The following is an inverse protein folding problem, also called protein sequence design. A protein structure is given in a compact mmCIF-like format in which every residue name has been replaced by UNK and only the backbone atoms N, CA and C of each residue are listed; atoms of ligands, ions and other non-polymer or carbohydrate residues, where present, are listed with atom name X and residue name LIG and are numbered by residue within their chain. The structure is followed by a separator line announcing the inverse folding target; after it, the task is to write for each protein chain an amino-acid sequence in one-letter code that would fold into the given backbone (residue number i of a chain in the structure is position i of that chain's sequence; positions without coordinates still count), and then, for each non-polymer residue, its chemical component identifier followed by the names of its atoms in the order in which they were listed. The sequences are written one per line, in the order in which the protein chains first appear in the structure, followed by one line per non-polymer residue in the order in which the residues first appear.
data_IF_382697495480
#
_entry.id   IF_382697495480
#
_cell.length_a   1.000
_cell.length_b   1.000
_cell.length_c   1.000
_cell.angle_alpha   90.00
_cell.angle_beta   90.00
_cell.angle_gamma   90.00
#
_symmetry.space_group_name_H-M   'P 1'
#
loop_
_entity.id
_entity.type
_entity.pdbx_description
1 polymer ?
#
# COMPACT_ATOMS: atom_id res chain seq x y z
N UNK A 1 -52.38 -61.29 22.36
CA UNK A 1 -52.24 -62.45 23.00
C UNK A 1 -51.74 -62.19 24.60
N UNK A 2 -51.94 -62.10 25.64
CA UNK A 2 -51.42 -62.45 27.22
C UNK A 2 -50.25 -61.79 27.57
N UNK A 3 -50.39 -60.79 28.09
CA UNK A 3 -50.86 -61.05 29.69
C UNK A 3 -50.13 -60.91 30.94
N UNK A 4 -50.44 -59.97 32.00
CA UNK A 4 -49.90 -60.15 33.28
C UNK A 4 -48.41 -60.29 34.18
N UNK A 5 -48.05 -59.91 34.67
CA UNK A 5 -48.47 -59.19 36.04
C UNK A 5 -47.39 -58.54 36.96
N UNK A 6 -47.22 -57.14 37.71
CA UNK A 6 -47.98 -57.27 39.15
C UNK A 6 -46.78 -57.44 39.90
N UNK A 7 -46.34 -56.27 41.11
CA UNK A 7 -46.07 -56.28 42.05
C UNK A 7 -45.06 -56.75 42.99
N UNK A 8 -44.26 -55.82 43.27
CA UNK A 8 -44.57 -55.40 45.17
C UNK A 8 -43.29 -54.69 45.56
N UNK A 9 -43.28 -53.25 45.80
CA UNK A 9 -42.74 -52.65 46.79
C UNK A 9 -42.46 -53.19 48.32
N UNK A 10 -41.30 -53.17 49.10
CA UNK A 10 -41.73 -52.17 50.30
C UNK A 10 -40.67 -50.71 50.39
N UNK A 11 -41.08 -50.11 51.56
CA UNK A 11 -40.49 -49.20 52.08
C UNK A 11 -39.13 -49.50 52.98
N UNK A 12 -38.11 -47.71 52.92
CA UNK A 12 -37.93 -47.91 53.75
C UNK A 12 -36.70 -46.89 53.63
N UNK A 13 -36.28 -45.90 54.33
CA UNK A 13 -35.78 -44.76 55.22
C UNK A 13 -34.97 -43.76 54.86
N UNK A 14 -35.75 -42.50 54.86
CA UNK A 14 -35.06 -41.53 54.32
C UNK A 14 -33.75 -40.95 55.69
N UNK A 15 -33.03 -40.85 55.05
CA UNK A 15 -31.93 -39.92 55.66
C UNK A 15 -31.62 -38.71 54.94
N UNK A 16 -32.03 -37.60 55.59
CA UNK A 16 -31.48 -36.52 55.51
C UNK A 16 -30.19 -35.85 55.48
N UNK A 17 -29.25 -36.02 54.62
CA UNK A 17 -28.06 -35.49 54.58
C UNK A 17 -28.25 -34.08 54.03
N UNK A 18 -28.06 -32.84 54.86
CA UNK A 18 -27.63 -31.92 54.40
C UNK A 18 -26.65 -31.50 54.10
N UNK A 19 -26.24 -31.55 52.61
CA UNK A 19 -25.05 -30.94 51.89
C UNK A 19 -24.71 -29.32 51.27
N UNK A 20 -24.13 -28.53 52.31
CA UNK A 20 -24.10 -27.40 51.79
C UNK A 20 -23.20 -27.42 50.68
N UNK A 21 -24.09 -27.15 49.73
CA UNK A 21 -23.05 -26.83 48.15
C UNK A 21 -22.61 -25.30 48.03
N UNK A 22 -21.27 -24.75 48.64
CA UNK A 22 -20.89 -23.68 48.34
C UNK A 22 -20.72 -23.53 46.98
N UNK A 23 -21.56 -22.92 45.98
CA UNK A 23 -21.30 -22.71 44.72
C UNK A 23 -19.92 -21.65 44.77
N UNK A 24 -18.53 -21.88 44.34
CA UNK A 24 -17.67 -21.41 43.98
C UNK A 24 -18.05 -20.90 42.20
N UNK A 25 -18.74 -19.96 42.40
CA UNK A 25 -18.30 -18.91 41.30
C UNK A 25 -17.23 -18.72 40.76
N UNK A 26 -16.62 -19.20 40.45
CA UNK A 26 -15.31 -19.37 39.67
C UNK A 26 -15.65 -18.20 38.37
N UNK A 27 -15.71 -17.18 38.44
CA UNK A 27 -15.86 -15.90 37.81
C UNK A 27 -14.36 -15.96 36.87
N UNK A 28 -13.69 -16.70 36.21
CA UNK A 28 -12.62 -16.39 36.25
C UNK A 28 -12.94 -15.41 34.63
N UNK A 29 -13.11 -14.18 34.74
CA UNK A 29 -12.25 -13.09 33.97
C UNK A 29 -11.14 -13.29 33.53
N UNK A 30 -10.85 -13.74 32.53
CA UNK A 30 -9.53 -13.30 31.94
C UNK A 30 -9.65 -12.49 31.40
N UNK A 31 -9.01 -11.56 31.98
CA UNK A 31 -8.77 -10.33 31.52
C UNK A 31 -7.97 -10.34 30.73
N UNK A 32 -8.10 -10.31 29.54
CA UNK A 32 -7.22 -9.79 28.06
C UNK A 32 -6.46 -8.13 28.67
N UNK A 33 -5.43 -8.37 29.21
CA UNK A 33 -4.78 -7.36 29.42
C UNK A 33 -4.93 -6.73 28.08
N UNK A 34 -5.76 -5.95 27.76
CA UNK A 34 -5.67 -4.93 26.49
C UNK A 34 -4.58 -3.96 26.34
N UNK A 35 -3.50 -4.38 25.98
CA UNK A 35 -2.35 -3.31 26.34
C UNK A 35 -2.72 -2.39 25.61
N UNK A 36 -2.85 -0.78 26.52
CA UNK A 36 -3.16 0.44 26.15
C UNK A 36 -2.15 0.92 24.86
N UNK A 37 -2.93 0.94 24.03
CA UNK A 37 -2.03 1.70 22.52
C UNK A 37 -2.13 3.08 22.29
N UNK A 38 -1.06 3.54 21.93
CA UNK A 38 -1.42 5.27 21.35
C UNK A 38 -1.67 5.37 19.87
N UNK A 39 -1.29 4.47 19.35
CA UNK A 39 -1.21 4.47 17.91
C UNK A 39 -1.72 3.73 16.91
N UNK A 40 -2.43 3.94 15.99
CA UNK A 40 -3.06 2.86 14.84
C UNK A 40 -2.69 3.20 13.53
N UNK A 41 -2.04 2.12 12.93
CA UNK A 41 -1.12 2.29 11.76
C UNK A 41 -2.48 1.29 10.99
N UNK A 42 -2.99 1.71 9.90
CA UNK A 42 -3.68 0.90 9.09
C UNK A 42 -3.35 0.76 7.75
N UNK A 43 -2.59 0.14 7.31
CA UNK A 43 -2.02 -0.88 5.91
C UNK A 43 -2.96 -1.20 4.97
N UNK A 44 -3.09 -0.88 3.90
CA UNK A 44 -4.37 -1.06 2.81
C UNK A 44 -3.84 -3.05 2.84
N UNK A 45 -3.25 -2.88 2.09
CA UNK A 45 -3.06 -4.28 1.51
C UNK A 45 -1.44 -5.67 1.77
N UNK A 46 -1.50 -6.50 0.99
CA UNK A 46 -0.42 -7.74 0.76
C UNK A 46 -0.26 -7.26 -1.33
N UNK A 47 -0.86 -6.80 -1.86
CA UNK A 47 -0.77 -7.17 -2.79
C UNK A 47 -0.58 -6.42 -4.26
N UNK A 48 -1.10 -5.10 -3.79
CA UNK A 48 -0.65 -3.69 -4.97
C UNK A 48 0.27 -3.28 -5.13
N UNK A 49 0.92 -3.24 -3.35
CA UNK A 49 2.58 -2.96 -3.82
C UNK A 49 3.45 -4.08 -2.42
N UNK A 50 4.37 -4.84 -2.51
CA UNK A 50 5.44 -5.55 -1.68
C UNK A 50 5.76 -4.52 -0.79
N UNK A 51 5.72 -3.56 -0.73
CA UNK A 51 6.12 -2.52 0.26
C UNK A 51 5.26 -2.11 1.50
N UNK A 52 4.23 -2.61 1.87
CA UNK A 52 2.89 -2.36 2.58
C UNK A 52 3.57 -3.63 3.66
N UNK A 53 4.46 -4.87 3.13
CA UNK A 53 4.49 -5.72 4.08
C UNK A 53 6.13 -5.94 4.66
N UNK A 54 7.26 -5.50 3.27
CA UNK A 54 8.68 -5.75 3.54
C UNK A 54 9.08 -4.23 4.23
N UNK A 55 8.85 -3.05 4.04
CA UNK A 55 9.15 -2.15 4.28
C UNK A 55 8.05 -1.35 5.09
N UNK A 56 6.77 -0.86 4.64
CA UNK A 56 6.22 0.07 6.10
C UNK A 56 5.43 -0.56 7.02
N UNK A 57 5.31 -1.87 7.36
CA UNK A 57 4.88 -2.44 8.73
C UNK A 57 6.59 -2.15 9.20
N UNK A 58 7.56 -3.21 8.68
CA UNK A 58 8.89 -2.99 9.60
C UNK A 58 9.22 -1.74 10.45
N UNK A 59 9.37 -0.56 9.06
CA UNK A 59 9.93 1.04 9.30
C UNK A 59 8.96 1.31 10.55
N UNK A 60 7.61 1.59 10.14
CA UNK A 60 6.51 1.62 11.37
C UNK A 60 6.83 1.11 12.55
N UNK A 61 6.76 -0.36 13.17
CA UNK A 61 7.62 -0.70 14.28
C UNK A 61 8.54 -0.53 14.34
N UNK A 62 10.01 -0.08 14.05
CA UNK A 62 10.79 0.56 14.41
C UNK A 62 10.91 1.79 14.97
N UNK A 63 10.25 2.99 13.69
CA UNK A 63 9.66 4.02 14.46
C UNK A 63 9.20 4.50 14.95
N UNK A 64 7.84 3.36 15.67
CA UNK A 64 7.41 4.06 16.96
C UNK A 64 7.70 3.36 18.15
N UNK A 65 8.57 2.32 18.04
CA UNK A 65 9.54 1.64 19.14
C UNK A 65 10.56 2.89 19.40
N UNK A 66 11.22 3.09 18.89
CA UNK A 66 12.13 4.55 18.97
C UNK A 66 11.36 5.61 19.37
N UNK A 67 10.07 6.08 19.18
CA UNK A 67 9.52 7.05 19.95
C UNK A 67 9.14 6.21 20.80
N UNK A 68 8.88 5.47 21.99
CA UNK A 68 8.66 4.73 23.15
C UNK A 68 7.45 4.87 23.04
N UNK A 69 6.66 4.28 21.77
CA UNK A 69 5.17 4.70 21.69
C UNK A 69 4.55 3.28 21.56
N UNK A 70 3.39 3.48 22.24
CA UNK A 70 2.75 1.66 21.72
C UNK A 70 1.60 2.01 21.11
N UNK A 71 1.45 0.88 20.51
CA UNK A 71 1.31 0.43 18.70
C UNK A 71 0.48 -0.60 18.66
N UNK A 72 -0.85 -0.36 17.57
CA UNK A 72 -0.88 -1.30 16.65
C UNK A 72 -0.58 -1.40 15.13
N UNK A 73 -0.30 -2.06 14.15
CA UNK A 73 -0.14 -1.83 13.04
C UNK A 73 -0.57 -2.83 12.28
N UNK A 74 -2.13 -2.76 11.31
CA UNK A 74 -2.91 -3.88 11.27
C UNK A 74 -2.49 -3.66 8.98
N UNK A 75 -3.32 -4.61 8.54
CA UNK A 75 -3.23 -4.81 7.07
C UNK A 75 -4.96 -5.33 7.03
N UNK A 76 -5.53 -4.56 6.22
CA UNK A 76 -6.83 -4.50 5.74
C UNK A 76 -6.99 -5.44 4.89
N UNK A 77 -6.25 -6.32 3.92
CA UNK A 77 -5.95 -6.95 3.05
C UNK A 77 -6.91 -6.66 2.02
N UNK A 78 -6.97 -5.07 1.38
CA UNK A 78 -8.20 -4.29 0.72
C UNK A 78 -9.56 -4.47 1.03
N UNK A 79 -9.90 -5.04 2.50
CA UNK A 79 -11.00 -5.11 2.90
C UNK A 79 -11.68 -4.30 3.32
N UNK A 80 -12.15 -2.97 3.09
CA UNK A 80 -12.29 -1.66 4.01
C UNK A 80 -13.54 -1.77 5.68
N UNK A 81 -14.53 -3.05 5.62
CA UNK A 81 -15.04 -3.31 6.65
C UNK A 81 -13.97 -4.09 7.67
N UNK A 82 -12.99 -4.62 7.08
CA UNK A 82 -11.83 -5.39 8.11
C UNK A 82 -10.87 -3.95 8.78
N UNK A 83 -11.02 -3.06 7.73
CA UNK A 83 -10.09 -1.81 8.06
C UNK A 83 -10.64 -1.09 9.12
N UNK A 84 -11.85 -1.09 9.67
CA UNK A 84 -13.06 -0.41 9.77
C UNK A 84 -13.05 -1.31 11.13
N UNK A 85 -12.83 -2.96 11.30
CA UNK A 85 -13.26 -2.98 12.88
C UNK A 85 -11.47 -3.30 13.40
N UNK A 86 -10.90 -3.22 12.77
CA UNK A 86 -9.29 -2.79 13.09
C UNK A 86 -9.59 -1.19 13.51
N UNK A 87 -9.79 -0.44 13.13
CA UNK A 87 -9.50 0.49 14.24
C UNK A 87 -10.70 0.74 15.38
N UNK A 88 -11.52 0.38 14.83
CA UNK A 88 -12.44 -0.29 16.44
C UNK A 88 -11.74 -0.51 17.55
N UNK A 89 -10.82 -1.67 16.98
CA UNK A 89 -10.08 -2.61 17.64
C UNK A 89 -9.33 -1.65 18.59
N UNK A 90 -8.94 -0.63 17.53
CA UNK A 90 -7.61 0.39 18.33
C UNK A 90 -8.18 1.26 19.42
N UNK A 91 -9.55 1.78 18.69
CA UNK A 91 -9.95 3.20 19.45
C UNK A 91 -10.58 2.50 21.09
N UNK A 92 -11.34 1.00 20.84
CA UNK A 92 -11.43 0.41 22.44
C UNK A 92 -9.82 -0.15 23.14
N UNK A 93 -8.84 0.04 22.57
CA UNK A 93 -7.55 0.14 23.03
C UNK A 93 -7.13 1.51 23.42
N UNK A 94 -7.61 2.22 23.32
CA UNK A 94 -7.61 3.61 23.86
C UNK A 94 -6.20 4.52 22.62
N UNK A 95 -5.93 4.11 21.47
CA UNK A 95 -5.39 4.41 20.67
C UNK A 95 -6.00 5.83 19.98
N UNK A 96 -5.32 6.87 20.14
CA UNK A 96 -5.36 8.69 19.98
C UNK A 96 -4.93 8.64 18.84
N UNK A 97 -4.14 8.38 17.59
CA UNK A 97 -3.49 8.42 16.70
C UNK A 97 -3.96 7.32 15.60
N UNK A 98 -4.79 7.60 14.63
CA UNK A 98 -4.59 6.93 13.56
C UNK A 98 -4.17 7.52 12.18
N UNK A 99 -2.93 6.19 11.94
CA UNK A 99 -2.38 6.54 10.59
C UNK A 99 -3.12 6.02 9.43
N UNK A 100 -3.65 6.28 8.89
CA UNK A 100 -4.77 6.29 7.72
C UNK A 100 -4.16 5.76 6.12
N UNK A 101 -4.25 5.02 5.32
CA UNK A 101 -3.58 4.42 4.29
C UNK A 101 -5.42 4.19 3.50
N UNK A 102 -5.71 5.23 2.62
CA UNK A 102 -6.92 5.26 2.05
C UNK A 102 -6.93 3.80 0.96
N UNK A 103 -8.04 3.16 1.26
CA UNK A 103 -8.39 1.64 0.19
C UNK A 103 -10.19 1.84 -0.20
N UNK A 104 -11.00 2.67 0.60
CA UNK A 104 -12.15 3.15 0.05
C UNK A 104 -12.49 4.43 1.13
N UNK A 105 -12.56 5.65 -0.16
CA UNK A 105 -12.92 6.69 0.56
C UNK A 105 -13.84 6.94 1.31
N UNK A 106 -15.01 6.60 1.56
CA UNK A 106 -15.91 6.22 2.51
C UNK A 106 -15.40 6.33 3.69
N UNK A 107 -15.10 4.71 3.94
CA UNK A 107 -14.54 3.96 4.86
C UNK A 107 -13.77 5.09 5.79
N UNK A 108 -12.33 5.29 5.10
CA UNK A 108 -11.30 5.78 5.18
C UNK A 108 -11.81 7.57 6.15
N UNK A 109 -12.81 8.02 5.68
CA UNK A 109 -13.13 9.56 6.14
C UNK A 109 -14.35 8.68 7.25
N UNK A 110 -14.58 7.59 7.88
CA UNK A 110 -15.86 7.18 8.82
C UNK A 110 -14.69 6.93 9.95
N UNK A 111 -14.04 6.26 9.61
CA UNK A 111 -12.46 5.98 10.63
C UNK A 111 -11.57 7.34 11.34
N UNK A 112 -11.89 8.13 10.35
CA UNK A 112 -10.76 9.49 10.64
C UNK A 112 -12.13 10.18 11.15
N UNK A 113 -13.36 10.43 11.26
CA UNK A 113 -14.53 10.94 12.33
C UNK A 113 -14.64 10.28 13.31
N UNK A 114 -14.63 8.79 13.22
CA UNK A 114 -14.72 8.40 14.65
C UNK A 114 -13.49 8.51 15.80
N UNK A 115 -12.09 8.53 15.62
CA UNK A 115 -10.88 8.87 15.92
C UNK A 115 -11.34 10.38 16.27
N UNK A 116 -11.73 11.10 15.84
CA UNK A 116 -11.71 12.68 15.95
C UNK A 116 -12.99 12.72 17.10
N UNK A 117 -14.07 12.08 16.87
CA UNK A 117 -15.64 11.70 17.81
C UNK A 117 -14.49 10.96 19.39
N UNK A 118 -13.70 10.58 19.72
CA UNK A 118 -12.99 9.65 20.38
C UNK A 118 -12.03 10.50 21.08
N UNK A 119 -11.98 12.17 20.44
CA UNK A 119 -11.05 12.85 21.13
C UNK A 119 -9.54 12.85 20.23
N UNK A 120 -9.84 12.26 19.40
CA UNK A 120 -8.44 11.84 19.07
C UNK A 120 -7.92 12.41 17.55
N UNK A 121 -6.86 12.05 16.51
CA UNK A 121 -6.64 12.52 15.64
C UNK A 121 -5.95 11.66 14.46
N UNK A 122 -6.49 11.92 12.99
CA UNK A 122 -5.57 11.34 12.13
C UNK A 122 -4.47 12.14 11.13
N UNK A 123 -3.78 10.94 10.64
CA UNK A 123 -2.84 10.76 9.41
C UNK A 123 -2.75 10.28 8.22
N UNK A 124 -3.10 11.41 6.58
CA UNK A 124 -2.98 10.29 5.85
C UNK A 124 -1.39 9.77 4.91
N UNK A 125 -1.46 8.27 5.31
CA UNK A 125 0.02 8.17 4.82
C UNK A 125 0.12 7.90 3.36
N UNK A 126 1.01 8.14 2.63
CA UNK A 126 1.15 7.29 1.18
C UNK A 126 -0.16 7.90 0.29
N UNK A 127 -1.32 7.52 0.93
CA UNK A 127 -3.01 7.99 -0.14
C UNK A 127 -3.42 8.94 0.60
N UNK A 128 -3.86 9.80 0.09
CA UNK A 128 -5.22 10.59 0.88
C UNK A 128 -6.13 10.21 0.55
N UNK A 129 -6.68 10.65 2.37
CA UNK A 129 -8.37 10.65 2.34
C UNK A 129 -8.92 11.70 1.59
N UNK A 130 -9.49 11.15 0.40
CA UNK A 130 -10.22 12.39 0.04
C UNK A 130 -11.35 13.06 0.07
N UNK A 131 -11.62 14.14 0.87
CA UNK A 131 -12.90 14.83 1.34
C UNK A 131 -12.59 14.29 2.99
N UNK A 132 -11.71 13.62 3.50
CA UNK A 132 -11.10 13.28 4.76
C UNK A 132 -11.24 15.04 6.03
N UNK A 133 -10.49 14.24 6.96
CA UNK A 133 -10.24 15.53 7.90
C UNK A 133 -8.94 15.20 8.41
N UNK A 134 -8.18 14.10 8.49
CA UNK A 134 -6.50 14.52 8.76
C UNK A 134 -6.27 15.61 8.95
N UNK A 135 -5.08 15.75 9.77
CA UNK A 135 -3.96 16.77 10.10
C UNK A 135 -2.86 17.11 9.24
N UNK A 136 -2.69 16.16 8.45
CA UNK A 136 -1.45 16.37 7.84
C UNK A 136 -1.91 15.19 6.98
N UNK A 137 -1.19 15.19 5.75
CA UNK A 137 -0.73 13.97 4.43
C UNK A 137 0.40 13.95 4.53
N UNK A 138 1.12 12.79 4.48
CA UNK A 138 1.86 12.68 4.59
C UNK A 138 2.63 11.41 2.91
N UNK A 139 2.96 12.34 2.25
CA UNK A 139 3.80 11.05 0.69
C UNK A 139 4.36 11.20 -0.14
N UNK A 140 5.44 10.94 -0.93
CA UNK A 140 6.36 11.22 -2.10
C UNK A 140 5.30 12.41 -2.78
N UNK A 141 6.55 13.12 -3.80
CA UNK A 141 4.97 14.22 -4.48
C UNK A 141 4.89 13.40 -5.85
N UNK A 142 3.36 13.10 -6.37
CA UNK A 142 2.79 11.90 -6.99
C UNK A 142 3.21 12.64 -7.90
N UNK A 143 3.13 13.76 -8.72
CA UNK A 143 3.23 14.01 -10.12
C UNK A 143 5.00 14.22 -10.15
N UNK A 144 5.98 14.13 -9.18
CA UNK A 144 6.97 14.02 -9.59
C UNK A 144 7.35 12.76 -10.30
N UNK A 145 6.85 11.68 -9.48
CA UNK A 145 6.32 10.46 -9.90
C UNK A 145 6.21 9.99 -11.18
N UNK A 146 5.33 10.77 -11.41
CA UNK A 146 4.90 10.16 -12.86
C UNK A 146 5.63 11.05 -13.96
N UNK A 147 5.93 12.28 -13.36
CA UNK A 147 7.34 12.69 -14.73
C UNK A 147 8.14 11.84 -14.65
N UNK A 148 8.77 11.29 -14.05
CA UNK A 148 10.05 10.67 -13.53
C UNK A 148 9.82 9.37 -14.62
N UNK A 149 8.40 8.80 -14.14
CA UNK A 149 8.05 7.86 -15.30
C UNK A 149 8.05 7.98 -16.55
N UNK A 150 7.57 8.89 -17.35
CA UNK A 150 7.68 9.15 -18.14
C UNK A 150 8.87 9.96 -18.85
N UNK A 151 9.71 10.80 -18.20
CA UNK A 151 10.90 11.30 -18.65
C UNK A 151 11.97 9.45 -18.70
N UNK A 152 11.74 8.57 -17.99
CA UNK A 152 12.49 6.88 -18.03
C UNK A 152 11.89 6.62 -19.31
N UNK A 153 10.83 6.41 -19.49
CA UNK A 153 10.14 5.42 -21.09
C UNK A 153 10.92 6.64 -21.96
N UNK A 154 10.70 7.52 -21.85
CA UNK A 154 11.13 8.65 -23.66
C UNK A 154 12.68 8.36 -23.29
N UNK A 155 13.15 8.36 -22.73
CA UNK A 155 15.01 8.19 -22.73
C UNK A 155 15.03 6.76 -23.15
N UNK A 156 14.50 5.70 -22.83
CA UNK A 156 14.84 4.54 -23.28
C UNK A 156 14.11 4.23 -24.46
N UNK A 157 13.18 4.74 -25.32
CA UNK A 157 13.00 4.74 -26.77
C UNK A 157 14.18 5.55 -27.28
N UNK A 158 14.78 6.02 -27.12
CA UNK A 158 15.95 6.53 -27.57
C UNK A 158 15.58 7.88 -29.31
N UNK A 159 15.87 6.96 -30.00
CA UNK A 159 16.26 8.01 -31.19
C UNK A 159 14.70 7.36 -32.32
N UNK A 160 13.70 6.18 -31.62
CA UNK A 160 12.46 5.86 -32.10
C UNK A 160 11.71 6.42 -33.06
N UNK A 161 11.43 6.47 -34.32
CA UNK A 161 10.19 7.49 -35.11
C UNK A 161 9.00 7.29 -34.61
N UNK A 162 8.23 7.77 -34.09
CA UNK A 162 6.95 7.66 -33.19
C UNK A 162 6.83 6.71 -32.89
N UNK A 163 7.61 6.08 -31.92
CA UNK A 163 7.30 5.13 -31.01
C UNK A 163 5.57 5.02 -30.24
N UNK A 164 5.08 4.27 -30.16
CA UNK A 164 3.59 3.82 -29.38
C UNK A 164 3.91 3.92 -28.04
N UNK A 165 3.34 4.74 -27.46
CA UNK A 165 3.47 4.46 -25.89
C UNK A 165 2.18 3.93 -25.58
N UNK A 166 1.76 3.02 -24.34
CA UNK A 166 0.98 3.04 -23.66
C UNK A 166 1.07 3.23 -22.16
N UNK A 167 -0.35 3.37 -21.59
CA UNK A 167 -0.38 4.17 -20.18
C UNK A 167 -0.93 2.89 -18.96
N UNK A 168 -0.79 2.06 -18.29
CA UNK A 168 -0.93 1.68 -17.50
C UNK A 168 -1.50 2.32 -16.23
N UNK A 169 -1.99 3.14 -15.88
CA UNK A 169 -2.36 3.99 -14.47
C UNK A 169 -2.64 2.85 -13.29
N UNK A 170 -2.52 3.34 -12.11
CA UNK A 170 -3.16 2.49 -10.68
C UNK A 170 -4.09 2.34 -11.00
N UNK A 171 -4.58 2.09 -9.49
CA UNK A 171 -6.05 2.03 -8.99
C UNK A 171 -7.00 3.17 -9.20
N UNK A 172 -8.26 3.36 -9.74
CA UNK A 172 -8.65 4.76 -10.16
C UNK A 172 -9.40 4.93 -8.86
N UNK A 173 -9.74 4.15 -7.95
CA UNK A 173 -9.76 5.09 -6.17
C UNK A 173 -8.78 5.52 -5.32
N UNK A 174 -7.54 5.35 -5.99
CA UNK A 174 -6.48 6.07 -5.41
C UNK A 174 -6.02 7.08 -6.01
N UNK A 175 -6.18 8.92 -5.01
CA UNK A 175 -5.60 9.91 -5.96
C UNK A 175 -4.17 10.05 -6.23
N UNK A 176 -3.61 8.71 -5.73
CA UNK A 176 -1.81 9.20 -6.35
C UNK A 176 -1.91 8.23 -7.93
N UNK A 177 -2.69 8.15 -8.36
CA UNK A 177 -2.53 6.85 -9.72
C UNK A 177 -3.06 8.37 -10.23
N UNK A 178 -4.17 9.31 -9.85
CA UNK A 178 -4.70 10.65 -10.61
C UNK A 178 -3.03 11.20 -10.65
N UNK A 179 -2.54 11.68 -9.85
CA UNK A 179 -1.23 12.61 -9.40
C UNK A 179 0.02 12.03 -10.67
N UNK A 180 0.35 10.71 -10.54
CA UNK A 180 1.27 10.06 -11.26
C UNK A 180 0.95 10.42 -12.76
N UNK A 181 -0.77 10.47 -13.05
CA UNK A 181 -1.44 10.27 -14.66
C UNK A 181 -1.21 11.96 -15.03
N UNK A 182 -1.14 12.83 -14.06
CA UNK A 182 -0.73 14.30 -14.12
C UNK A 182 0.63 14.65 -14.59
N UNK A 183 1.67 13.93 -13.64
CA UNK A 183 3.18 14.11 -13.90
C UNK A 183 3.67 13.54 -15.47
N UNK A 184 2.87 12.06 -15.91
CA UNK A 184 3.03 11.27 -17.24
C UNK A 184 2.43 12.51 -18.20
N UNK A 185 1.07 12.64 -18.32
CA UNK A 185 0.65 14.07 -18.94
C UNK A 185 1.75 15.31 -19.44
N UNK A 186 1.87 15.84 -18.32
CA UNK A 186 2.70 16.84 -18.16
C UNK A 186 4.52 16.70 -19.27
N UNK A 187 4.58 15.59 -19.02
CA UNK A 187 5.65 14.73 -20.40
C UNK A 187 5.14 14.58 -21.55
N UNK A 188 4.26 13.32 -21.70
CA UNK A 188 4.11 12.89 -22.75
C UNK A 188 2.98 13.41 -23.66
N UNK A 189 2.05 14.65 -23.16
CA UNK A 189 1.33 14.99 -23.99
C UNK A 189 1.56 16.14 -25.14
N UNK A 190 2.97 16.99 -24.62
CA UNK A 190 3.94 18.03 -25.46
C UNK A 190 4.21 17.12 -26.89
N UNK A 191 4.59 16.09 -26.18
CA UNK A 191 5.61 14.86 -27.38
C UNK A 191 4.33 14.34 -27.91
N UNK A 192 3.09 13.70 -27.44
CA UNK A 192 2.29 13.25 -28.55
C UNK A 192 1.30 14.54 -29.33
N UNK A 193 1.40 15.33 -29.02
CA UNK A 193 0.94 16.57 -29.85
C UNK A 193 2.08 17.40 -31.20
N UNK A 194 3.40 16.83 -30.53
CA UNK A 194 4.28 17.10 -31.72
C UNK A 194 4.49 16.27 -32.88
N UNK A 195 3.75 14.97 -32.78
CA UNK A 195 4.05 13.73 -33.56
C UNK A 195 5.13 12.97 -33.15
N UNK A 196 6.04 13.17 -31.97
CA UNK A 196 7.19 13.21 -31.48
C UNK A 196 6.71 11.46 -31.18
N UNK A 197 5.67 11.34 -30.22
CA UNK A 197 5.33 10.15 -29.72
C UNK A 197 3.94 9.64 -30.16
N UNK A 198 3.67 8.62 -30.58
CA UNK A 198 2.12 8.30 -30.70
C UNK A 198 1.60 7.66 -30.11
N UNK A 199 0.30 8.07 -29.72
CA UNK A 199 -0.20 7.90 -27.93
C UNK A 199 -0.90 6.86 -28.71
N UNK A 200 -0.79 5.68 -27.66
CA UNK A 200 -1.88 4.43 -27.12
C UNK A 200 -2.30 4.10 -26.68
N UNK A 201 -2.96 3.12 -26.46
CA UNK A 201 -3.68 2.47 -25.61
C UNK A 201 -3.70 2.86 -23.95
N UNK A 202 -4.76 3.52 -23.00
CA UNK A 202 -4.64 3.60 -22.39
C UNK A 202 -5.64 3.57 -20.72
N UNK A 203 -5.36 2.70 -20.06
CA UNK A 203 -6.51 2.39 -18.70
C UNK A 203 -5.66 2.39 -17.30
N UNK A 204 -6.72 2.28 -16.14
CA UNK A 204 -6.56 2.20 -14.77
C UNK A 204 -6.61 0.92 -14.83
N UNK A 205 -5.59 0.37 -13.43
CA UNK A 205 -5.85 -0.83 -13.33
C UNK A 205 -6.21 -0.89 -12.03
N UNK A 206 -7.41 -1.42 -11.68
CA UNK A 206 -8.20 -1.54 -10.32
C UNK A 206 -6.99 -2.22 -9.45
N UNK A 207 -7.68 -1.72 -8.35
CA UNK A 207 -6.87 -2.31 -7.21
C UNK A 207 -5.29 -2.43 -7.28
N UNK A 208 -4.44 -1.40 -8.19
CA UNK A 208 -3.32 -1.85 -8.56
C UNK A 208 -2.82 -3.38 -8.74
N UNK A 209 -3.32 -4.25 -9.28
CA UNK A 209 -3.43 -5.76 -9.04
C UNK A 209 -2.60 -5.76 -10.11
N UNK A 210 -1.41 -6.70 -9.84
CA UNK A 210 -1.05 -7.01 -11.49
C UNK A 210 -1.98 -8.21 -11.86
N UNK A 211 -2.20 -9.10 -11.61
CA UNK A 211 -3.92 -9.91 -11.89
C UNK A 211 -4.40 -9.02 -12.86
N UNK A 212 -4.54 -7.28 -12.55
CA UNK A 212 -5.59 -7.30 -13.48
C UNK A 212 -4.73 -6.21 -14.40
N UNK A 213 -3.52 -5.94 -14.29
CA UNK A 213 -2.70 -5.19 -15.73
C UNK A 213 -2.55 -6.16 -16.72
N UNK A 214 -2.19 -7.40 -16.32
CA UNK A 214 -1.83 -8.48 -17.29
C UNK A 214 -3.23 -8.66 -18.61
N UNK A 215 -4.52 -8.72 -17.88
CA UNK A 215 -5.22 -8.94 -19.58
C UNK A 215 -5.34 -7.68 -19.99
N UNK A 216 -5.47 -6.06 -19.21
CA UNK A 216 -5.38 -5.30 -19.57
C UNK A 216 -4.13 -4.98 -20.99
N UNK A 217 -2.93 -5.38 -20.36
CA UNK A 217 -1.72 -4.89 -21.60
C UNK A 217 -1.95 -6.24 -22.72
N UNK A 218 -2.69 -7.13 -22.40
CA UNK A 218 -2.32 -8.60 -23.34
C UNK A 218 -3.78 -7.92 -24.31
N UNK A 219 -4.85 -7.23 -24.02
CA UNK A 219 -5.73 -6.38 -24.78
C UNK A 219 -5.32 -5.80 -25.51
N UNK A 220 -4.06 -4.37 -24.70
CA UNK A 220 -3.46 -3.42 -25.11
C UNK A 220 -2.41 -3.97 -26.57
N UNK A 221 -2.28 -5.50 -26.60
CA UNK A 221 -1.03 -5.84 -27.58
C UNK A 221 -2.24 -6.36 -28.67
N UNK A 222 -3.36 -6.76 -28.38
CA UNK A 222 -4.24 -7.06 -29.35
C UNK A 222 -4.53 -5.91 -30.32
N UNK A 223 -5.08 -5.13 -29.96
CA UNK A 223 -5.45 -3.86 -30.54
C UNK A 223 -4.66 -3.19 -31.15
N UNK A 224 -3.73 -3.43 -30.73
CA UNK A 224 -1.77 -2.67 -31.84
C UNK A 224 -1.33 -3.34 -32.76
N UNK A 225 -1.88 -4.49 -32.85
CA UNK A 225 -1.01 -5.53 -33.54
C UNK A 225 0.53 -5.69 -33.00
N UNK A 226 0.58 -6.00 -31.76
CA UNK A 226 1.83 -5.80 -30.60
C UNK A 226 3.02 -4.89 -30.95
N UNK A 227 1.86 -3.86 -31.65
CA UNK A 227 2.96 -2.56 -32.20
C UNK A 227 2.64 -1.86 -30.56
N UNK A 228 4.03 -1.89 -29.31
CA UNK A 228 3.91 -1.03 -28.33
C UNK A 228 5.66 -1.06 -28.55
N UNK A 229 6.28 0.10 -28.18
CA UNK A 229 7.25 0.48 -28.14
C UNK A 229 7.46 0.51 -26.77
N UNK A 230 7.10 1.31 -26.26
CA UNK A 230 6.94 1.64 -24.12
C UNK A 230 5.58 1.60 -23.98
N UNK A 231 5.85 1.34 -22.38
CA UNK A 231 4.65 1.99 -21.34
C UNK A 231 5.29 2.07 -20.21
N UNK A 232 4.42 3.09 -19.84
CA UNK A 232 3.97 3.51 -18.38
C UNK A 232 3.14 2.67 -17.45
N UNK A 233 4.29 1.99 -16.60
CA UNK A 233 3.66 1.52 -15.71
C UNK A 233 3.22 1.72 -14.49
N UNK A 234 2.25 1.95 -13.35
CA UNK A 234 2.26 3.05 -12.71
C UNK A 234 3.31 2.45 -11.62
N UNK A 235 3.58 1.32 -11.04
CA UNK A 235 4.28 0.45 -10.35
C UNK A 235 5.11 -0.89 -11.23
N UNK A 236 6.19 -1.30 -9.66
CA UNK A 236 6.74 -2.73 -10.34
C UNK A 236 5.62 -3.64 -10.59
N UNK A 237 5.13 -3.70 -9.74
CA UNK A 237 3.64 -5.48 -9.59
C UNK A 237 3.44 -4.89 -10.93
N UNK A 238 3.08 -4.10 -11.57
CA UNK A 238 1.82 -3.61 -12.86
C UNK A 238 2.76 -3.92 -13.88
N UNK A 239 4.46 -3.41 -14.25
CA UNK A 239 5.37 -3.55 -15.01
C UNK A 239 5.68 -5.19 -15.02
N UNK A 240 6.03 -5.68 -14.03
CA UNK A 240 5.91 -7.00 -13.80
C UNK A 240 4.91 -8.13 -15.02
N UNK A 241 3.63 -7.42 -14.55
CA UNK A 241 2.83 -8.12 -15.30
C UNK A 241 2.70 -7.59 -17.02
N UNK A 242 3.45 -6.29 -17.21
CA UNK A 242 3.50 -6.05 -18.86
C UNK A 242 4.76 -7.01 -18.97
N UNK A 243 5.80 -7.34 -18.41
CA UNK A 243 6.62 -7.81 -18.81
C UNK A 243 6.58 -9.62 -18.99
N UNK A 244 5.40 -10.06 -17.90
CA UNK A 244 4.81 -11.49 -18.19
C UNK A 244 4.30 -11.53 -19.89
N UNK A 245 3.37 -10.60 -19.90
CA UNK A 245 2.96 -10.68 -20.84
C UNK A 245 3.29 -10.79 -22.72
N UNK A 246 4.52 -9.44 -22.34
CA UNK A 246 5.54 -9.82 -23.10
C UNK A 246 6.50 -11.19 -23.37
N UNK A 247 6.60 -11.75 -22.50
CA UNK A 247 7.62 -12.99 -22.71
C UNK A 247 6.23 -14.50 -22.94
N UNK A 248 4.83 -14.10 -22.59
CA UNK A 248 4.03 -15.12 -22.91
C UNK A 248 3.79 -14.63 -24.42
N UNK A 249 3.79 -14.04 -24.78
CA UNK A 249 4.06 -13.59 -26.61
C UNK A 249 5.20 -14.12 -27.22
N UNK A 250 6.49 -14.34 -26.57
CA UNK A 250 7.34 -14.30 -26.89
C UNK A 250 8.43 -12.83 -27.95
N UNK A 251 7.21 -11.68 -27.00
CA UNK A 251 7.76 -10.60 -27.48
C UNK A 251 9.28 -9.64 -26.76
N UNK A 252 9.80 -8.83 -27.84
CA UNK A 252 10.98 -8.52 -26.89
C UNK A 252 10.88 -7.09 -25.99
N UNK A 253 11.98 -6.99 -25.27
CA UNK A 253 11.75 -5.98 -23.86
C UNK A 253 11.23 -4.30 -24.51
N UNK A 254 10.62 -4.06 -23.81
CA UNK A 254 10.06 -2.77 -24.57
C UNK A 254 10.66 -1.60 -23.32
N UNK A 255 10.51 -0.04 -23.82
CA UNK A 255 10.59 0.81 -22.77
C UNK A 255 9.59 0.87 -21.98
N UNK A 256 9.90 0.60 -20.60
CA UNK A 256 9.24 -0.19 -19.45
C UNK A 256 9.53 0.94 -18.00
N UNK A 257 8.25 1.66 -17.78
CA UNK A 257 8.71 2.27 -15.82
C UNK A 257 8.32 1.28 -15.19
N UNK A 258 8.70 1.88 -13.85
CA UNK A 258 8.05 1.40 -12.76
C UNK A 258 7.90 2.40 -11.56
N UNK A 259 7.85 1.81 -10.28
CA UNK A 259 7.73 2.61 -8.98
C UNK A 259 7.85 1.78 -8.01
N UNK A 260 8.47 1.84 -6.55
CA UNK A 260 8.55 1.30 -5.51
C UNK A 260 10.31 0.68 -5.30
N UNK A 261 10.64 0.29 -6.76
CA UNK A 261 12.11 0.18 -6.51
C UNK A 261 12.04 -1.27 -5.61
N UNK A 262 11.08 -2.48 -6.11
CA UNK A 262 11.19 -3.82 -5.32
C UNK A 262 11.80 -4.49 -6.05
N UNK A 263 12.47 -5.77 -5.15
CA UNK A 263 13.69 -6.48 -5.65
C UNK A 263 13.05 -7.44 -6.99
N UNK A 264 11.83 -7.86 -7.75
CA UNK A 264 11.79 -7.89 -8.88
C UNK A 264 11.69 -6.85 -9.85
N UNK A 265 11.31 -5.34 -9.57
CA UNK A 265 11.69 -4.40 -10.28
C UNK A 265 12.88 -3.99 -10.64
N UNK A 266 14.00 -4.20 -9.94
CA UNK A 266 15.40 -3.90 -10.21
C UNK A 266 15.68 -5.50 -10.96
N UNK A 267 15.19 -6.69 -10.61
CA UNK A 267 15.77 -7.64 -11.44
C UNK A 267 15.30 -7.51 -12.96
N UNK A 268 14.19 -6.83 -13.17
CA UNK A 268 13.53 -6.42 -14.46
C UNK A 268 14.89 -5.48 -15.22
N UNK A 269 15.38 -4.79 -14.15
CA UNK A 269 15.80 -3.38 -14.65
C UNK A 269 16.94 -4.18 -15.21
N UNK A 270 18.30 -4.87 -14.23
CA UNK A 270 19.30 -5.33 -14.82
C UNK A 270 19.24 -6.20 -15.42
N UNK A 271 18.58 -7.03 -15.72
CA UNK A 271 18.13 -8.23 -16.87
C UNK A 271 17.52 -7.58 -18.05
N UNK A 272 17.37 -5.79 -18.45
CA UNK A 272 16.71 -5.29 -19.79
C UNK A 272 15.66 -5.07 -19.87
N UNK A 273 14.90 -6.11 -19.17
CA UNK A 273 12.90 -5.59 -19.26
C UNK A 273 12.35 -5.03 -18.95
N UNK A 274 13.35 -4.05 -17.67
CA UNK A 274 12.35 -2.77 -17.25
C UNK A 274 13.39 -1.61 -17.41
N UNK A 275 13.10 -0.39 -17.90
CA UNK A 275 14.13 0.23 -18.04
C UNK A 275 14.05 1.39 -16.93
N UNK A 276 13.61 1.63 -15.94
CA UNK A 276 13.46 2.31 -14.79
C UNK A 276 12.50 2.08 -13.93
N UNK A 277 12.83 2.53 -12.66
CA UNK A 277 11.32 2.08 -11.43
C UNK A 277 11.86 3.69 -10.56
N UNK A 278 10.62 4.09 -10.26
CA UNK A 278 10.49 5.14 -9.17
C UNK A 278 11.28 5.04 -8.18
N UNK A 279 12.21 4.99 -6.96
CA UNK A 279 12.36 4.74 -6.07
C UNK A 279 11.60 6.04 -4.59
N UNK A 280 11.22 5.35 -4.03
CA UNK A 280 10.56 6.12 -3.13
C UNK A 280 11.33 5.29 -1.83
N UNK A 281 11.73 5.98 -1.06
CA UNK A 281 12.71 5.74 0.34
C UNK A 281 11.40 5.38 1.31
N UNK A 282 10.84 4.89 1.49
CA UNK A 282 9.97 4.58 2.72
C UNK A 282 10.35 4.64 3.96
N UNK A 283 11.31 4.28 4.26
CA UNK A 283 11.71 5.29 5.71
C UNK A 283 11.72 6.53 6.18
N UNK A 284 11.95 7.22 5.35
CA UNK A 284 11.72 8.83 5.10
C UNK A 284 10.51 9.45 5.26
N UNK A 285 9.31 8.20 4.64
CA UNK A 285 7.97 8.45 4.52
C UNK A 285 7.61 7.98 5.97
N UNK A 286 8.02 7.02 6.45
CA UNK A 286 7.53 6.63 7.95
C UNK A 286 7.94 7.59 8.65
N UNK A 287 9.25 7.98 9.05
CA UNK A 287 9.73 8.68 9.80
C UNK A 287 9.46 10.20 9.87
N UNK A 288 8.71 10.57 8.64
CA UNK A 288 8.26 11.69 8.73
C UNK A 288 6.44 11.57 9.45
N UNK A 289 6.02 10.84 9.25
CA UNK A 289 5.18 10.27 9.84
C UNK A 289 4.93 10.10 11.01
N UNK A 290 5.84 9.49 11.69
CA UNK A 290 5.80 9.12 12.77
C UNK A 290 6.63 10.65 14.23
N UNK A 291 6.87 11.10 13.34
CA UNK A 291 7.28 12.82 13.52
C UNK A 291 6.12 13.83 14.09
N UNK A 292 5.22 13.54 12.71
CA UNK A 292 4.07 14.10 12.55
C UNK A 292 2.57 13.18 14.19
N UNK A 293 2.91 12.03 14.32
CA UNK A 293 2.45 11.27 15.17
C UNK A 293 2.85 11.55 16.41
N UNK A 294 4.19 11.85 17.14
CA UNK A 294 4.83 12.42 17.84
C UNK A 294 4.25 14.70 18.14
N UNK A 295 4.55 14.90 17.44
CA UNK A 295 3.65 16.41 17.56
C UNK A 295 2.65 16.61 17.63
N UNK A 296 1.64 15.65 17.13
CA UNK A 296 0.41 15.55 17.12
C UNK A 296 -0.70 15.29 18.81
N UNK A 297 0.25 14.40 19.26
CA UNK A 297 0.15 13.50 20.53
C UNK A 297 0.55 14.54 21.85
N UNK A 298 1.61 15.28 21.17
CA UNK A 298 2.43 16.49 21.99
C UNK A 298 0.88 18.14 21.87
N UNK A 299 0.18 17.80 21.22
CA UNK A 299 -0.32 19.14 20.67
C UNK A 299 0.79 20.21 19.69
N UNK A 300 1.51 19.81 19.06
CA UNK A 300 2.53 20.29 18.51
C UNK A 300 2.32 20.57 17.04
N UNK A 301 2.56 21.78 16.62
CA UNK A 301 2.70 21.82 15.30
C UNK A 301 3.45 21.00 14.48
N UNK A 302 2.73 19.88 13.25
CA UNK A 302 3.78 18.99 12.75
C UNK A 302 4.94 19.64 12.33
N UNK A 303 6.02 19.35 11.77
CA UNK A 303 7.38 19.46 11.70
C UNK A 303 7.13 19.07 9.94
N UNK A 304 8.08 19.44 8.86
CA UNK A 304 8.02 19.12 7.53
C UNK A 304 6.94 19.24 6.76
N UNK A 305 5.87 20.39 7.08
CA UNK A 305 5.18 20.72 6.52
C UNK A 305 5.96 21.80 5.37
N UNK A 306 5.80 21.17 3.83
CA UNK A 306 6.25 22.21 2.75
C UNK A 306 5.47 21.95 1.51
N UNK A 307 4.01 21.75 2.20
CA UNK A 307 2.75 22.39 1.10
C UNK A 307 1.76 22.18 1.21
N UNK A 308 0.73 22.33 0.62
CA UNK A 308 -0.70 21.64 0.85
C UNK A 308 -1.53 21.25 -0.20
N UNK A 309 -2.62 20.01 -0.24
CA UNK A 309 -3.40 18.99 -1.42
C UNK A 309 -4.55 20.05 -1.23
N UNK A 310 -5.25 19.85 -2.16
CA UNK A 310 -6.47 20.13 -2.35
C UNK A 310 -6.66 18.79 -1.77
N UNK A 311 -8.22 19.18 -0.36
CA UNK A 311 -8.75 17.96 -0.16
C UNK A 311 -10.16 17.80 0.08
N UNK A 312 -11.35 17.88 -1.20
CA UNK A 312 -12.28 18.45 -0.67
C UNK A 312 -12.52 20.07 -0.95
N UNK A 313 -12.87 20.45 -0.47
CA UNK A 313 -13.51 22.08 -0.48
C UNK A 313 -11.85 22.68 0.43
N UNK A 314 -10.93 22.07 1.28
CA UNK A 314 -9.81 22.31 2.08
C UNK A 314 -8.52 22.31 1.60
N UNK A 315 -7.94 22.64 2.38
CA UNK A 315 -6.32 22.60 1.94
C UNK A 315 -5.74 22.04 3.26
N UNK A 316 -5.54 20.72 2.99
CA UNK A 316 -4.71 19.93 3.72
C UNK A 316 -3.27 20.28 3.46
N UNK A 317 -2.45 20.14 5.23
CA UNK A 317 -1.38 20.49 5.29
C UNK A 317 -0.58 19.27 4.46
N UNK A 318 0.90 19.12 4.17
CA UNK A 318 1.15 18.14 3.17
C UNK A 318 2.62 18.29 3.52
N UNK A 319 3.45 16.98 3.32
CA UNK A 319 4.82 16.79 3.84
C UNK A 319 4.98 15.94 2.42
N UNK A 320 5.20 16.56 1.95
CA UNK A 320 5.77 15.93 0.38
C UNK A 320 7.56 15.32 0.21
N UNK A 321 7.89 14.46 0.15
CA UNK A 321 9.28 13.80 -0.18
C UNK A 321 9.27 13.62 -1.45
N UNK A 322 11.25 14.05 -1.45
CA UNK A 322 11.39 13.19 -3.00
C UNK A 322 11.47 12.08 -3.51
N UNK A 323 11.42 12.16 -4.81
CA UNK A 323 11.60 10.41 -5.69
C UNK A 323 13.33 10.35 -6.23
N UNK A 324 13.39 9.31 -6.63
CA UNK A 324 14.38 9.17 -7.28
C UNK A 324 14.44 8.18 -8.54
N UNK A 325 15.06 8.38 -9.38
CA UNK A 325 14.56 7.52 -10.92
C UNK A 325 16.17 6.65 -10.01
N UNK A 326 15.79 5.11 -10.57
CA UNK A 326 16.86 3.49 -10.57
C UNK A 326 16.42 3.45 -11.78
N UNK A 327 17.92 3.14 -12.34
CA UNK A 327 18.35 2.56 -13.54
C UNK A 327 19.18 1.46 -13.64
N UNK A 328 19.88 1.12 -14.50
CA UNK A 328 20.58 -0.37 -14.46
C UNK A 328 21.66 0.98 -14.22
N UNK A 329 21.84 2.08 -14.91
CA UNK A 329 23.32 2.58 -13.65
C UNK A 329 23.34 2.93 -12.94
N UNK A 330 22.56 2.91 -11.83
CA UNK A 330 22.40 3.82 -10.49
C UNK A 330 21.91 2.52 -9.70
N UNK A 331 21.38 1.29 -9.53
CA UNK A 331 20.19 0.56 -9.14
C UNK A 331 21.73 0.22 -7.71
N UNK A 332 22.53 0.61 -7.86
CA UNK A 332 23.04 -0.31 -6.77
C UNK A 332 23.26 1.14 -5.31
N UNK A 333 22.54 2.10 -5.86
CA UNK A 333 22.45 2.47 -4.58
C UNK A 333 21.06 2.12 -3.58
N UNK A 334 20.04 1.63 -4.13
CA UNK A 334 19.41 0.75 -3.37
C UNK A 334 19.75 -0.46 -1.96
N UNK A 335 21.43 -0.64 -2.77
CA UNK A 335 22.34 -1.37 -1.81
C UNK A 335 22.51 -1.07 -1.02
N UNK A 336 23.76 0.51 -0.81
CA UNK A 336 24.26 1.40 -0.44
C UNK A 336 23.43 2.26 0.44
N UNK A 337 22.08 2.61 0.45
CA UNK A 337 20.95 3.05 1.33
C UNK A 337 20.33 2.00 2.36
N UNK A 338 20.76 0.73 2.02
CA UNK A 338 20.51 -0.80 2.99
C UNK A 338 19.02 -0.85 2.75
N UNK A 339 18.32 -0.39 1.52
CA UNK A 339 17.06 -0.57 1.32
C UNK A 339 16.70 -2.09 0.54
N UNK A 340 17.45 -2.64 -0.43
CA UNK A 340 17.56 -3.55 -0.45
C UNK A 340 18.72 -4.32 -0.53
N UNK A 341 18.75 -5.82 0.01
CA UNK A 341 20.25 -6.40 -0.12
C UNK A 341 20.66 -7.02 -1.16
N UNK A 342 21.76 -7.00 -1.90
CA UNK A 342 22.07 -7.46 -2.85
C UNK A 342 21.77 -9.02 -2.87
N UNK A 343 22.17 -10.04 -1.78
CA UNK A 343 21.75 -10.97 -1.85
C UNK A 343 20.18 -11.85 -2.54
N UNK A 344 19.21 -10.57 -2.57
CA UNK A 344 18.27 -10.81 -2.82
C UNK A 344 17.49 -10.33 -4.25
N UNK A 345 18.58 -9.24 -4.62
CA UNK A 345 18.29 -9.03 -6.16
C UNK A 345 19.27 -9.95 -6.63
N UNK A 346 20.22 -10.02 -6.56
CA UNK A 346 21.24 -10.90 -7.75
C UNK A 346 21.34 -12.44 -7.13
N UNK A 347 20.51 -13.15 -7.22
CA UNK A 347 20.42 -14.27 -7.04
C UNK A 347 19.64 -15.31 -8.44
N UNK A 348 20.00 -16.34 -8.61
CA UNK A 348 19.50 -17.56 -9.97
C UNK A 348 20.46 -16.64 -11.01
N UNK A 349 19.06 -16.61 -12.29
CA UNK A 349 19.49 -16.28 -13.48
C UNK A 349 20.00 -14.93 -13.03
N UNK A 350 19.98 -13.82 -12.48
CA UNK A 350 19.61 -12.71 -12.09
C UNK A 350 21.47 -12.37 -11.62
N UNK A 351 21.67 -13.24 -10.97
CA UNK A 351 23.37 -13.29 -10.52
C UNK A 351 24.42 -12.54 -11.80
N UNK A 352 24.40 -12.88 -13.04
CA UNK A 352 25.30 -12.56 -13.96
C UNK A 352 25.14 -11.01 -14.39
N UNK A 353 23.78 -10.48 -14.18
CA UNK A 353 23.81 -9.29 -14.29
C UNK A 353 23.99 -8.05 -13.69
N UNK A 354 24.16 -8.46 -12.29
CA UNK A 354 24.70 -7.72 -11.19
C UNK A 354 26.39 -7.31 -10.86
N UNK A 355 26.65 -6.03 -11.33
CA UNK A 355 28.01 -5.71 -10.90
C UNK A 355 28.86 -5.66 -9.45
#
# INVERSE_FOLDING_TARGET
MKRFSRRWAPAGLIVVLAGVFVAIAATGAVARSSANIKVCVLLPDTKSSVRWVQFDAPDWAKALKKAHLTYSITNALNDPQKMVSQADSCLSRGAKIAVVTDIAQGTSIAIEKKFAAAGGQSIDYDRQVVGGIAKVYVSFDGKAVGAAQAKGVVKALGSKSKPVVAELWGGPTDQNAFWFKSGNDAVLNPLFKSGKLTKGPQQFVPLWLATNAQPIFEQMLLTTNNKIDGAIAANDNIAGAVVAALKAKKLKPIALSGQDATVQGVQNIISGWQSMTVYKYVPNEVNASAKAVVALLAHKKVPGINGFRKNGSKKEPTVRLPVISITKANYTRLFKDKFLKKSDVCIGEFAQFCK
#
